data_IF_048181179354
#
_entry.id   IF_048181179354
#
_cell.length_a   1.000
_cell.length_b   1.000
_cell.length_c   1.000
_cell.angle_alpha   90.00
_cell.angle_beta   90.00
_cell.angle_gamma   90.00
#
_symmetry.space_group_name_H-M   'P 1'
#
loop_
_entity.id
_entity.type
_entity.pdbx_description
1 polymer ?
#
# COMPACT_ATOMS: atom_id res chain seq x y z
N UNK A 1 10.16 -1.29 -35.93
CA UNK A 1 9.22 -2.10 -35.88
C UNK A 1 9.27 -2.83 -34.76
N UNK A 2 8.00 -2.73 -34.56
CA UNK A 2 7.67 -3.53 -32.70
C UNK A 2 7.55 -5.03 -33.22
N UNK A 3 8.89 -5.63 -32.91
CA UNK A 3 8.75 -7.13 -32.88
C UNK A 3 8.76 -8.23 -31.72
N UNK A 4 7.75 -7.18 -31.02
CA UNK A 4 7.14 -8.10 -29.51
C UNK A 4 5.84 -8.52 -29.39
N UNK A 5 5.01 -7.97 -30.85
CA UNK A 5 3.30 -9.01 -30.75
C UNK A 5 3.40 -10.02 -31.08
N UNK A 6 4.66 -10.50 -32.10
CA UNK A 6 3.95 -12.06 -32.98
C UNK A 6 4.25 -12.94 -31.49
N UNK A 7 4.73 -13.59 -30.74
CA UNK A 7 5.06 -14.62 -30.58
C UNK A 7 4.57 -15.03 -28.85
N UNK A 8 3.77 -14.82 -28.42
CA UNK A 8 3.10 -15.09 -26.95
C UNK A 8 3.83 -14.67 -25.77
N UNK A 9 5.32 -13.91 -25.97
CA UNK A 9 6.25 -13.44 -24.81
C UNK A 9 5.12 -12.18 -23.94
N UNK A 10 4.92 -11.41 -24.92
CA UNK A 10 4.06 -10.42 -24.06
C UNK A 10 3.06 -11.10 -23.22
N UNK A 11 2.18 -12.16 -23.67
CA UNK A 11 1.20 -12.84 -22.96
C UNK A 11 1.50 -13.74 -21.78
N UNK A 12 2.72 -13.84 -21.80
CA UNK A 12 3.74 -14.76 -21.21
C UNK A 12 4.52 -13.97 -19.74
N UNK A 13 4.40 -12.73 -20.25
CA UNK A 13 5.14 -11.78 -19.56
C UNK A 13 3.48 -11.13 -18.63
N UNK A 14 2.44 -10.74 -19.18
CA UNK A 14 1.22 -9.93 -18.06
C UNK A 14 0.55 -11.34 -17.44
N UNK A 15 0.79 -12.83 -17.89
CA UNK A 15 -0.02 -13.38 -17.24
C UNK A 15 1.09 -13.59 -15.69
N UNK A 16 2.51 -14.06 -15.59
CA UNK A 16 4.00 -13.27 -14.98
C UNK A 16 3.39 -12.01 -13.99
N UNK A 17 3.48 -11.30 -14.37
CA UNK A 17 2.85 -10.15 -13.55
C UNK A 17 1.27 -10.08 -13.50
N UNK A 18 0.82 -10.62 -13.43
CA UNK A 18 -0.81 -10.86 -12.83
C UNK A 18 -0.55 -11.85 -11.58
N UNK A 19 0.43 -12.73 -11.72
CA UNK A 19 0.50 -13.91 -10.54
C UNK A 19 1.38 -13.28 -9.27
N UNK A 20 2.24 -13.08 -9.72
CA UNK A 20 3.02 -11.88 -8.80
C UNK A 20 2.32 -10.83 -8.38
N UNK A 21 1.18 -10.05 -9.28
CA UNK A 21 0.66 -9.22 -8.29
C UNK A 21 -0.52 -10.01 -7.01
N UNK A 22 -1.25 -10.78 -7.48
CA UNK A 22 -1.67 -11.59 -6.73
C UNK A 22 -1.23 -12.15 -5.41
N UNK A 23 0.09 -12.22 -5.27
CA UNK A 23 0.66 -12.95 -4.55
C UNK A 23 0.80 -11.97 -3.72
N UNK A 24 1.30 -10.69 -3.64
CA UNK A 24 1.71 -9.60 -2.68
C UNK A 24 -0.01 -8.59 -2.71
N UNK A 25 -0.71 -9.01 -3.21
CA UNK A 25 -1.88 -8.16 -2.91
C UNK A 25 -3.06 -9.29 -1.70
N UNK A 26 -2.18 -10.77 -1.69
CA UNK A 26 -2.46 -11.93 -0.58
C UNK A 26 -1.50 -11.20 0.37
N UNK A 27 -0.24 -11.05 0.62
CA UNK A 27 0.60 -10.81 1.64
C UNK A 27 -0.39 -9.01 2.31
N UNK A 28 -0.96 -8.11 1.36
CA UNK A 28 -1.35 -7.56 1.55
C UNK A 28 -2.61 -7.46 2.56
N UNK A 29 -3.56 -8.37 2.05
CA UNK A 29 -4.52 -8.77 3.14
C UNK A 29 -4.84 -9.62 4.26
N UNK A 30 -3.53 -10.17 4.11
CA UNK A 30 -3.27 -10.77 5.65
C UNK A 30 -2.38 -9.86 6.48
N UNK A 31 -1.64 -9.16 6.40
CA UNK A 31 -1.02 -8.20 6.72
C UNK A 31 -1.45 -6.74 7.61
N UNK A 32 -2.37 -6.73 6.70
CA UNK A 32 -3.69 -5.00 6.89
C UNK A 32 -4.65 -6.00 7.27
N UNK A 33 -5.43 -6.65 7.63
CA UNK A 33 -6.39 -7.50 7.69
C UNK A 33 -6.99 -6.60 8.98
N UNK A 34 -8.67 -6.26 9.01
CA UNK A 34 -8.94 -5.28 9.65
C UNK A 34 -9.12 -3.41 9.70
N UNK A 35 -8.58 -3.55 8.76
CA UNK A 35 -7.85 -2.15 8.37
C UNK A 35 -8.59 -1.95 6.89
N UNK A 36 -9.30 -0.88 6.75
CA UNK A 36 -9.81 -0.13 5.59
C UNK A 36 -9.18 0.08 4.43
N UNK A 37 -8.60 -0.97 3.96
CA UNK A 37 -7.82 -0.86 2.31
C UNK A 37 -8.55 -1.42 1.54
N UNK A 38 -8.17 -0.65 0.08
CA UNK A 38 -8.87 -0.74 -1.21
C UNK A 38 -7.79 -0.96 -2.41
N UNK A 39 -8.10 -2.63 -3.17
CA UNK A 39 -6.84 -2.60 -4.42
C UNK A 39 -8.13 -3.77 -5.10
N UNK A 40 -7.36 -3.67 -6.04
CA UNK A 40 -7.45 -4.55 -7.32
C UNK A 40 -6.14 -5.55 -7.43
N UNK A 41 -6.90 -6.99 -7.17
CA UNK A 41 -6.11 -7.96 -6.89
C UNK A 41 -4.84 -7.88 -7.97
N UNK A 42 -4.86 -8.04 -9.15
CA UNK A 42 -3.94 -7.51 -10.28
C UNK A 42 -3.17 -6.52 -9.92
N UNK A 43 -3.59 -5.10 -9.22
CA UNK A 43 -2.57 -4.14 -8.96
C UNK A 43 -1.65 -4.39 -8.64
N UNK A 44 -0.44 -3.20 -8.25
CA UNK A 44 1.19 -3.18 -7.78
C UNK A 44 0.73 -1.71 -6.70
N UNK A 45 -0.54 -1.26 -6.25
CA UNK A 45 -0.97 -0.68 -5.45
C UNK A 45 -2.04 -0.61 -4.45
N UNK A 46 -2.20 -0.41 -3.54
CA UNK A 46 -3.61 -0.42 -2.88
C UNK A 46 -3.57 1.33 -1.79
N UNK A 47 -4.84 1.91 -1.85
CA UNK A 47 -5.54 2.55 -1.33
C UNK A 47 -5.36 2.49 0.40
N UNK A 48 -5.02 2.96 1.15
CA UNK A 48 -4.97 2.36 2.84
C UNK A 48 -5.88 3.66 3.42
N UNK A 49 -7.28 3.48 3.91
CA UNK A 49 -7.77 4.57 4.82
C UNK A 49 -7.02 4.42 6.37
N UNK A 50 -6.52 5.68 6.78
CA UNK A 50 -5.87 5.48 8.11
C UNK A 50 -7.23 5.44 9.08
N UNK A 51 -7.11 4.41 10.33
CA UNK A 51 -7.86 4.79 11.56
C UNK A 51 -7.52 6.18 11.90
N UNK A 52 -8.54 6.52 12.52
CA UNK A 52 -7.99 7.92 13.17
C UNK A 52 -7.51 7.54 14.58
N UNK A 53 -6.32 8.90 15.06
CA UNK A 53 -6.40 10.31 14.55
C UNK A 53 -5.82 9.94 13.39
N UNK A 54 -4.91 9.25 12.48
CA UNK A 54 -3.97 9.52 11.61
C UNK A 54 -4.38 10.33 10.40
N UNK A 55 -3.09 10.97 10.71
CA UNK A 55 -3.44 12.08 9.16
C UNK A 55 -2.56 11.39 7.83
N UNK A 56 -2.77 11.86 6.56
CA UNK A 56 -1.94 11.15 5.79
C UNK A 56 -0.67 11.55 6.19
N UNK A 57 -0.09 13.01 6.15
CA UNK A 57 1.33 13.66 6.24
C UNK A 57 1.96 13.28 7.46
N UNK A 58 1.30 13.04 9.11
CA UNK A 58 1.88 12.63 10.31
C UNK A 58 1.79 11.26 9.88
N UNK A 59 0.93 10.21 9.54
CA UNK A 59 1.33 8.64 9.17
C UNK A 59 2.40 8.36 8.23
N UNK A 60 2.62 9.05 7.36
CA UNK A 60 3.71 9.13 6.04
C UNK A 60 5.41 9.69 6.97
N UNK A 61 4.86 10.56 8.10
CA UNK A 61 6.15 10.76 9.07
C UNK A 61 6.71 9.36 9.79
N UNK A 62 5.57 8.51 10.18
CA UNK A 62 6.30 7.91 11.26
C UNK A 62 6.11 6.84 10.99
N UNK A 63 5.86 6.31 9.72
CA UNK A 63 6.51 5.39 8.17
C UNK A 63 7.78 5.63 8.14
N UNK A 64 8.04 6.81 7.85
CA UNK A 64 9.78 7.42 7.28
C UNK A 64 10.05 7.46 8.43
N UNK A 65 10.03 7.28 9.88
CA UNK A 65 10.99 6.91 10.93
C UNK A 65 11.23 5.29 11.38
N UNK A 66 10.78 5.05 10.23
CA UNK A 66 10.72 2.90 10.40
C UNK A 66 11.20 2.36 8.89
N UNK A 67 12.16 3.59 8.35
CA UNK A 67 12.65 3.40 6.81
C UNK A 67 11.51 3.08 5.81
N UNK A 68 9.91 3.20 6.00
CA UNK A 68 9.14 2.78 5.18
C UNK A 68 8.72 4.12 4.42
N UNK A 69 8.91 3.83 3.46
CA UNK A 69 7.91 5.11 2.26
C UNK A 69 6.81 4.76 1.79
N UNK A 70 6.08 5.72 2.23
CA UNK A 70 4.51 5.32 1.64
C UNK A 70 4.17 6.85 0.87
N UNK A 71 3.20 6.93 0.21
CA UNK A 71 2.63 8.34 -0.62
C UNK A 71 1.37 9.20 -0.01
N UNK A 72 1.45 10.08 0.45
CA UNK A 72 0.16 10.39 0.94
C UNK A 72 -0.92 10.55 -0.21
N UNK A 73 -2.35 10.58 0.58
CA UNK A 73 -3.24 10.79 -0.43
C UNK A 73 -3.50 12.01 -0.92
N UNK A 74 -3.02 13.42 -0.22
CA UNK A 74 -3.46 14.52 -0.99
C UNK A 74 -1.94 15.00 -2.22
N UNK A 75 -0.98 13.98 -2.78
CA UNK A 75 -0.40 13.75 -3.83
C UNK A 75 -1.11 13.55 -4.73
N UNK A 76 -2.06 13.02 -5.07
CA UNK A 76 -3.10 12.85 -5.99
C UNK A 76 -4.04 13.56 -6.14
N UNK A 77 -4.06 14.65 -5.41
CA UNK A 77 -5.82 15.41 -5.37
C UNK A 77 -5.62 16.59 -6.23
N UNK A 78 -6.80 16.72 -7.50
CA UNK A 78 -6.75 17.75 -8.29
C UNK A 78 -7.19 19.00 -8.16
N UNK A 79 -7.47 19.25 -7.10
CA UNK A 79 -8.14 20.64 -6.18
C UNK A 79 -7.73 20.70 -4.56
N UNK A 80 -7.51 21.78 -3.92
CA UNK A 80 -7.07 21.82 -2.63
C UNK A 80 -8.45 21.43 -1.92
N UNK A 81 -8.33 20.50 -0.67
CA UNK A 81 -9.76 20.42 -0.47
C UNK A 81 -10.08 19.15 0.86
N UNK A 82 -11.26 18.75 0.74
CA UNK A 82 -10.71 17.56 2.02
C UNK A 82 -10.42 16.73 1.40
N UNK A 83 -8.80 15.98 1.47
CA UNK A 83 -8.65 15.09 0.94
C UNK A 83 -8.90 13.94 2.12
N UNK A 84 -9.21 12.62 2.18
CA UNK A 84 -9.25 11.56 2.96
C UNK A 84 -7.99 11.29 3.31
N UNK A 85 -7.81 10.97 5.14
CA UNK A 85 -6.82 10.42 5.29
C UNK A 85 -6.17 9.29 5.29
N UNK A 86 -5.54 8.95 4.23
CA UNK A 86 -5.28 7.85 3.31
C UNK A 86 -4.13 8.20 2.74
N UNK A 87 -3.40 6.73 2.76
CA UNK A 87 -1.83 6.68 1.84
C UNK A 87 -1.98 5.77 0.87
N UNK A 88 -1.06 5.65 -0.37
CA UNK A 88 -1.08 5.17 -1.28
C UNK A 88 0.05 3.83 -1.00
N UNK A 89 -0.26 2.81 -1.14
CA UNK A 89 1.07 1.50 -0.64
C UNK A 89 1.70 1.28 -1.91
N UNK A 90 3.13 1.05 -2.21
CA UNK A 90 3.47 0.45 -3.29
C UNK A 90 3.82 -0.78 -3.20
N UNK A 91 3.88 -2.03 -4.06
CA UNK A 91 3.55 -3.16 -3.63
C UNK A 91 4.83 -3.83 -4.42
N UNK A 92 5.58 -3.33 -5.66
CA UNK A 92 6.16 -3.99 -6.32
C UNK A 92 7.78 -3.66 -5.96
N UNK A 93 8.00 -2.53 -5.34
CA UNK A 93 9.17 -2.45 -5.24
C UNK A 93 10.25 -3.05 -4.32
N UNK A 94 9.67 -3.63 -3.46
CA UNK A 94 10.56 -4.71 -2.67
C UNK A 94 10.35 -6.01 -2.81
N UNK A 95 10.99 -6.82 -2.54
CA UNK A 95 10.85 -8.64 -2.17
C UNK A 95 9.76 -8.70 -1.37
N UNK A 96 9.12 -10.07 -1.90
CA UNK A 96 8.26 -10.22 -0.79
C UNK A 96 8.29 -10.14 0.64
N UNK A 97 9.29 -10.97 1.36
CA UNK A 97 9.86 -10.70 2.82
C UNK A 97 10.16 -9.42 3.05
N UNK A 98 10.01 -8.60 2.59
CA UNK A 98 10.57 -7.19 3.03
C UNK A 98 9.31 -6.40 2.91
N UNK A 99 8.29 -6.46 1.75
CA UNK A 99 7.06 -6.50 1.91
C UNK A 99 5.90 -6.69 3.09
N UNK A 100 6.33 -7.58 3.08
CA UNK A 100 5.49 -8.27 4.58
C UNK A 100 5.97 -7.19 5.88
N UNK A 101 7.30 -7.20 6.15
CA UNK A 101 7.64 -6.84 7.39
C UNK A 101 7.41 -5.62 7.83
N UNK A 102 7.74 -4.74 5.91
CA UNK A 102 7.04 -3.29 6.50
C UNK A 102 5.63 -3.47 6.53
N UNK A 103 4.79 -4.13 6.05
CA UNK A 103 3.15 -3.87 6.53
C UNK A 103 2.70 -4.19 7.74
N UNK A 104 3.61 -5.55 8.14
CA UNK A 104 2.98 -5.50 9.80
C UNK A 104 3.95 -4.45 10.75
N UNK A 105 5.01 -3.80 10.15
CA UNK A 105 5.18 -2.42 10.99
C UNK A 105 4.18 -1.47 10.66
N UNK A 106 3.33 -1.47 9.60
CA UNK A 106 2.92 -0.12 9.11
C UNK A 106 1.55 -0.37 9.85
N UNK A 107 1.28 -1.95 9.91
CA UNK A 107 -0.03 -2.24 10.83
C UNK A 107 0.26 -1.95 12.58
N UNK A 108 1.24 -1.98 12.71
CA UNK A 108 1.39 -1.71 14.58
C UNK A 108 1.68 -0.43 14.79
N UNK A 109 2.16 0.71 13.83
CA UNK A 109 2.36 1.99 13.81
C UNK A 109 1.12 2.44 13.83
N UNK A 110 0.29 2.22 13.04
CA UNK A 110 -1.38 2.35 12.93
C UNK A 110 -2.09 2.43 14.11
N UNK A 111 -1.84 0.99 14.44
CA UNK A 111 -2.56 0.72 15.88
C UNK A 111 -2.48 1.33 17.01
N UNK A 112 -0.62 1.81 17.46
CA UNK A 112 -0.66 2.21 18.74
C UNK A 112 -1.01 3.79 18.96
N UNK A 113 -0.91 4.07 17.91
CA UNK A 113 -1.51 5.98 17.90
C UNK A 113 -2.95 6.00 18.25
N UNK A 114 -3.66 4.30 17.84
CA UNK A 114 -5.35 4.45 17.93
C UNK A 114 -5.83 4.44 19.28
N UNK A 115 -4.78 3.34 20.16
CA UNK A 115 -4.90 2.99 21.46
C UNK A 115 -4.29 4.63 22.43
N UNK A 116 -3.61 4.79 22.11
CA UNK A 116 -3.19 5.72 23.18
C UNK A 116 -4.12 7.12 23.25
N UNK A 117 -5.55 7.42 22.97
CA UNK A 117 -6.67 7.88 23.02
C UNK A 117 -7.51 7.29 24.23
N UNK A 118 -7.27 6.13 24.45
CA UNK A 118 -8.06 5.72 25.96
C UNK A 118 -7.74 6.04 27.02
N UNK A 119 -7.97 6.79 27.59
CA UNK A 119 -7.41 7.20 28.90
C UNK A 119 -8.05 8.66 29.12
N UNK A 120 -8.47 8.69 30.70
CA UNK A 120 -9.58 9.45 31.14
C UNK A 120 -9.45 11.01 30.58
#
# INVERSE_FOLDING_TARGET
AVRWAGEGTVARLVAAKRADAARRQKILAEELAGFAVRSDPRAYFAWWELPAPWRADTFTAAAAAHGIAVTPGPAFAVAPGHTPDAVRLGLASAPEPDLRRALRTLAHVAARRAGDRTGP
#
